data_IF_757928652957
#
_entry.id   IF_757928652957
#
_cell.length_a   1.000
_cell.length_b   1.000
_cell.length_c   1.000
_cell.angle_alpha   90.00
_cell.angle_beta   90.00
_cell.angle_gamma   90.00
#
_symmetry.space_group_name_H-M   'P 1'
#
loop_
_entity.id
_entity.type
_entity.pdbx_description
1 polymer ?
#
# COMPACT_ATOMS: atom_id res chain seq x y z
N UNK A 1 16.52 -4.14 -4.55
CA UNK A 1 15.32 -3.71 -3.66
C UNK A 1 14.57 -4.90 -3.97
N UNK A 2 13.84 -5.22 -2.54
CA UNK A 2 12.94 -5.66 -2.18
C UNK A 2 11.43 -4.83 -2.03
N UNK A 3 11.07 -5.24 -2.52
CA UNK A 3 9.06 -4.66 -2.02
C UNK A 3 7.92 -5.73 -1.42
N UNK A 4 7.22 -5.33 -0.65
CA UNK A 4 6.42 -6.22 -0.24
C UNK A 4 4.60 -5.69 -0.46
N UNK A 5 3.61 -6.23 -1.03
CA UNK A 5 2.46 -6.00 -1.19
C UNK A 5 1.55 -5.95 -0.26
N UNK A 6 0.88 -5.00 0.47
CA UNK A 6 -0.65 -5.14 1.09
C UNK A 6 -1.60 -4.68 0.54
N UNK A 7 -2.57 -5.19 1.33
CA UNK A 7 -3.92 -5.23 0.90
C UNK A 7 -5.06 -5.37 2.34
N UNK A 8 -5.97 -4.63 2.28
CA UNK A 8 -7.05 -4.42 2.78
C UNK A 8 -8.64 -4.07 2.00
N UNK A 9 -9.84 -4.01 2.64
CA UNK A 9 -10.81 -3.53 2.77
C UNK A 9 -11.18 -2.68 3.05
N UNK A 10 -12.10 -1.27 2.41
CA UNK A 10 -12.66 0.07 2.89
C UNK A 10 -14.03 -0.28 3.12
N UNK A 11 -14.62 0.30 3.96
CA UNK A 11 -15.88 0.47 4.25
C UNK A 11 -17.04 0.17 3.08
N UNK A 12 -16.81 0.68 2.07
CA UNK A 12 -17.45 0.44 0.66
C UNK A 12 -16.76 -0.40 0.03
N UNK A 13 -16.38 -1.18 0.33
CA UNK A 13 -15.96 -2.95 -0.40
C UNK A 13 -15.37 -2.73 -1.05
N UNK A 14 -14.70 -1.39 -1.92
CA UNK A 14 -13.25 -1.22 -2.48
C UNK A 14 -12.43 -2.11 -1.59
N UNK A 15 -11.14 -2.98 -2.62
CA UNK A 15 -9.82 -3.33 -2.39
C UNK A 15 -9.08 -2.44 -2.26
N UNK A 16 -8.39 -1.65 -1.50
CA UNK A 16 -7.06 -0.97 -0.98
C UNK A 16 -5.84 -1.75 -1.27
N UNK A 17 -4.67 -1.21 -1.77
CA UNK A 17 -3.30 -1.88 -1.81
C UNK A 17 -2.33 -0.99 -1.15
N UNK A 18 -1.31 -1.49 -1.03
CA UNK A 18 -0.26 -0.52 -1.28
C UNK A 18 1.27 -1.60 -1.31
N UNK A 19 2.28 -0.46 -1.88
CA UNK A 19 3.67 -1.68 -2.43
C UNK A 19 4.48 -0.54 -1.28
N UNK A 20 5.00 -1.46 -0.46
CA UNK A 20 5.92 -0.89 0.87
C UNK A 20 7.60 -1.38 0.25
N UNK A 21 8.40 -0.35 0.95
CA UNK A 21 9.22 -0.69 0.89
C UNK A 21 10.39 -1.61 1.93
N UNK A 22 11.68 -2.18 1.89
CA UNK A 22 12.24 -2.74 2.80
C UNK A 22 11.94 -2.14 4.60
N UNK A 23 11.88 -1.04 4.37
CA UNK A 23 12.05 -0.13 5.61
C UNK A 23 10.39 -0.18 5.78
N UNK A 24 9.18 -0.55 5.50
CA UNK A 24 7.83 -0.82 5.38
C UNK A 24 7.26 0.53 5.20
N UNK A 25 8.03 1.79 4.55
CA UNK A 25 7.38 2.62 4.11
C UNK A 25 6.81 2.59 2.70
N UNK A 26 5.38 3.18 2.56
CA UNK A 26 4.65 2.93 1.25
C UNK A 26 5.21 3.78 0.06
N UNK A 27 5.30 3.19 -0.75
CA UNK A 27 6.45 3.87 -2.02
C UNK A 27 5.03 4.20 -3.14
N UNK A 28 4.11 3.51 -2.67
CA UNK A 28 2.71 3.60 -4.01
C UNK A 28 1.66 3.06 -2.95
N UNK A 29 -0.15 3.72 -3.43
CA UNK A 29 -0.95 3.29 -2.93
C UNK A 29 -2.09 3.46 -3.85
N UNK A 30 -3.33 2.25 -3.95
CA UNK A 30 -4.11 2.66 -5.16
C UNK A 30 -5.35 1.51 -4.50
N UNK A 31 -6.27 1.94 -5.20
CA UNK A 31 -7.73 0.94 -4.86
C UNK A 31 -8.51 0.51 -5.99
N UNK A 32 -8.55 -0.72 -6.18
CA UNK A 32 -9.83 -1.27 -7.34
C UNK A 32 -11.34 -1.88 -6.52
N UNK A 33 -12.06 -1.36 -7.36
CA UNK A 33 -13.56 -1.17 -7.08
C UNK A 33 -13.73 -2.62 -8.03
N UNK A 34 -13.97 -3.40 -7.56
CA UNK A 34 -14.76 -4.34 -8.30
C UNK A 34 -15.63 -4.57 -8.98
N UNK A 35 -16.83 -3.66 -8.55
CA UNK A 35 -18.17 -3.67 -9.07
C UNK A 35 -18.07 -2.85 -9.81
N UNK A 36 -17.46 -1.50 -9.86
CA UNK A 36 -17.20 -0.59 -11.35
C UNK A 36 -15.60 -1.32 -12.14
N UNK A 37 -15.64 -2.43 -11.59
CA UNK A 37 -13.46 -2.67 -12.84
C UNK A 37 -12.93 -1.53 -13.07
N UNK A 38 -13.01 -0.61 -11.72
CA UNK A 38 -12.22 0.53 -12.10
C UNK A 38 -10.53 0.72 -11.07
N UNK A 39 -9.77 1.07 -11.47
CA UNK A 39 -8.57 1.06 -10.26
C UNK A 39 -8.14 2.75 -10.67
N UNK A 40 -8.15 3.16 -9.32
CA UNK A 40 -7.73 4.49 -9.07
C UNK A 40 -6.31 4.95 -8.02
N UNK A 41 -5.87 6.20 -8.28
CA UNK A 41 -4.78 5.70 -7.16
C UNK A 41 -5.52 6.49 -5.75
N UNK A 42 -4.98 5.95 -5.16
CA UNK A 42 -5.57 6.17 -3.59
C UNK A 42 -4.12 6.66 -2.25
N UNK A 43 -4.42 7.65 -2.17
CA UNK A 43 -2.93 8.20 -1.30
C UNK A 43 -2.79 7.18 -0.10
N UNK A 44 -1.72 6.87 -0.01
CA UNK A 44 -1.55 6.07 1.18
C UNK A 44 -0.27 6.46 2.47
N UNK A 45 0.16 6.13 3.24
CA UNK A 45 1.18 6.09 4.25
C UNK A 45 1.10 5.56 5.32
N UNK A 46 2.52 4.86 5.61
CA UNK A 46 2.61 4.24 6.91
C UNK A 46 2.93 4.89 7.90
N UNK A 47 2.64 4.44 9.03
CA UNK A 47 2.63 4.91 10.29
C UNK A 47 3.32 3.80 11.42
N UNK A 48 4.06 4.18 11.96
CA UNK A 48 5.06 3.71 12.93
C UNK A 48 5.54 2.35 12.11
N UNK A 49 6.19 2.86 11.14
CA UNK A 49 6.80 1.72 10.04
C UNK A 49 8.05 0.95 10.41
N UNK A 50 8.63 1.55 11.65
CA UNK A 50 9.89 0.80 12.53
C UNK A 50 9.42 -0.48 13.31
N UNK A 51 7.74 -0.39 13.87
CA UNK A 51 7.44 -0.97 14.58
C UNK A 51 6.90 -2.75 14.20
N UNK A 52 7.49 -3.79 14.89
CA UNK A 52 6.49 -4.91 14.63
C UNK A 52 5.15 -4.58 14.10
N UNK A 53 4.42 -4.14 14.89
CA UNK A 53 2.89 -4.29 14.25
C UNK A 53 2.93 -2.30 13.65
N UNK A 54 2.52 -2.23 12.64
CA UNK A 54 2.51 -0.82 12.20
C UNK A 54 1.31 -0.71 11.20
N UNK A 55 0.71 0.57 10.72
CA UNK A 55 -0.37 0.88 10.53
C UNK A 55 -0.05 1.47 9.08
N UNK A 56 -0.87 1.24 8.10
CA UNK A 56 -1.22 2.19 6.83
C UNK A 56 -2.73 2.80 6.49
N UNK A 57 -2.51 3.99 6.42
CA UNK A 57 -3.48 4.84 6.52
C UNK A 57 -3.86 5.04 5.16
N UNK A 58 -4.89 4.82 4.31
CA UNK A 58 -5.16 5.16 2.86
C UNK A 58 -6.28 6.28 2.67
N UNK A 59 -6.21 6.91 1.67
CA UNK A 59 -7.60 7.90 1.08
C UNK A 59 -8.43 7.30 0.18
N UNK A 60 -9.53 6.56 0.35
CA UNK A 60 -10.23 5.62 -0.60
C UNK A 60 -10.93 6.79 -1.77
N UNK A 61 -10.21 6.43 -3.18
CA UNK A 61 -10.97 7.36 -4.16
C UNK A 61 -12.38 7.43 -4.11
N UNK A 62 -13.18 6.03 -3.82
CA UNK A 62 -14.56 5.49 -4.36
C UNK A 62 -15.37 6.50 -3.16
N UNK A 63 -14.80 6.30 -1.69
CA UNK A 63 -16.01 6.89 -0.95
C UNK A 63 -15.18 8.08 -0.26
N UNK A 64 -14.64 8.80 -0.33
CA UNK A 64 -13.61 9.59 0.08
C UNK A 64 -13.15 9.36 1.91
N UNK A 65 -13.51 8.36 2.45
CA UNK A 65 -12.93 7.97 3.76
C UNK A 65 -11.63 7.55 4.04
N UNK A 66 -10.78 7.70 4.94
CA UNK A 66 -9.95 7.51 5.24
C UNK A 66 -9.84 6.43 6.43
N UNK A 67 -9.19 5.41 5.66
CA UNK A 67 -9.17 3.85 6.41
C UNK A 67 -7.89 3.40 6.71
N UNK A 68 -7.88 3.18 8.48
CA UNK A 68 -6.47 3.27 9.11
C UNK A 68 -6.78 0.88 9.27
N UNK A 69 -5.83 0.68 8.48
CA UNK A 69 -5.27 -0.73 8.85
C UNK A 69 -3.85 -0.70 9.88
N UNK A 70 -3.97 -1.92 10.91
CA UNK A 70 -2.92 -2.66 11.58
C UNK A 70 -2.30 -3.63 10.25
N UNK A 71 -1.04 -4.18 10.63
CA UNK A 71 -0.53 -4.78 10.10
C UNK A 71 0.89 -5.25 10.64
N UNK A 72 0.98 -6.83 10.98
CA UNK A 72 2.12 -7.73 11.63
C UNK A 72 3.25 -7.51 10.43
N UNK A 73 4.83 -6.88 10.60
CA UNK A 73 5.81 -6.73 10.06
C UNK A 73 6.01 -8.53 9.09
N UNK A 74 6.27 -9.69 10.38
CA UNK A 74 6.38 -11.37 10.11
C UNK A 74 5.42 -11.65 8.82
N UNK A 75 4.22 -10.69 8.74
CA UNK A 75 3.59 -11.50 7.51
C UNK A 75 4.10 -11.00 6.40
N UNK A 76 4.66 -10.00 6.39
CA UNK A 76 5.03 -9.56 4.91
C UNK A 76 5.84 -10.43 3.77
N UNK A 77 5.04 -10.62 2.49
CA UNK A 77 5.70 -11.59 1.38
C UNK A 77 6.56 -10.73 0.47
N UNK A 78 7.74 -10.99 1.01
CA UNK A 78 8.95 -9.79 0.32
C UNK A 78 8.82 -9.94 -1.36
N UNK A 79 9.01 -9.49 -2.33
CA UNK A 79 9.44 -9.63 -3.64
C UNK A 79 10.92 -8.94 -4.38
N UNK A 80 11.60 -9.02 -5.14
CA UNK A 80 12.47 -8.79 -5.83
C UNK A 80 11.50 -7.90 -7.03
N UNK A 81 11.82 -6.17 -6.72
CA UNK A 81 11.99 -5.33 -7.69
C UNK A 81 12.28 -5.82 -8.70
N UNK A 82 11.66 -5.19 -10.41
CA UNK A 82 12.25 -5.57 -11.68
C UNK A 82 13.45 -4.83 -11.88
N UNK A 83 14.54 -5.20 -12.39
CA UNK A 83 15.67 -4.35 -12.41
C UNK A 83 15.12 -2.44 -12.89
N UNK A 84 14.42 -2.56 -14.08
CA UNK A 84 14.08 -1.45 -14.46
C UNK A 84 13.40 -0.49 -13.54
N UNK A 85 13.47 -0.25 -12.74
CA UNK A 85 12.64 0.41 -11.28
C UNK A 85 14.27 1.18 -10.52
N UNK A 86 15.18 0.50 -10.85
CA UNK A 86 16.48 0.65 -10.41
C UNK A 86 17.36 2.32 -10.48
N UNK A 87 16.50 2.79 -12.17
CA UNK A 87 17.23 4.16 -12.63
C UNK A 87 16.89 5.29 -12.47
N UNK A 88 15.53 5.23 -12.00
CA UNK A 88 14.41 6.48 -11.92
C UNK A 88 14.59 7.33 -10.68
N UNK A 89 15.36 6.88 -10.10
CA UNK A 89 15.57 7.99 -8.72
C UNK A 89 16.80 8.36 -8.41
N UNK A 90 17.32 9.52 -9.67
CA UNK A 90 18.56 10.76 -9.57
C UNK A 90 18.08 11.72 -10.35
N UNK A 91 17.36 13.02 -9.65
CA UNK A 91 17.77 13.90 -10.21
C UNK A 91 17.49 14.52 -8.78
#
# INVERSE_FOLDING_TARGET
MKYAQISSACECQAKLFADLDEKRFVLRGWAKDMRRKQEQNAPAHSIHADSQQFQVAWLCPFCNRNTLRSFDATGLAWREAPAAAAEAQTD
#
